data_IF_659174480728
#
_entry.id   IF_659174480728
#
_cell.length_a   1.000
_cell.length_b   1.000
_cell.length_c   1.000
_cell.angle_alpha   90.00
_cell.angle_beta   90.00
_cell.angle_gamma   90.00
#
_symmetry.space_group_name_H-M   'P 1'
#
loop_
_entity.id
_entity.type
_entity.pdbx_description
1 polymer ?
#
# COMPACT_ATOMS: atom_id res chain seq x y z
N UNK A 1 8.34 10.68 23.49
CA UNK A 1 7.71 10.61 22.13
C UNK A 1 8.76 10.53 20.97
N UNK A 2 8.59 9.48 20.24
CA UNK A 2 9.42 9.60 18.92
C UNK A 2 9.20 10.10 17.85
N UNK A 3 10.09 11.08 17.27
CA UNK A 3 9.76 11.42 16.29
C UNK A 3 10.00 10.53 14.96
N UNK A 4 9.69 9.75 13.48
CA UNK A 4 9.16 9.40 12.34
C UNK A 4 9.05 9.82 11.12
N UNK A 5 9.96 9.21 10.44
CA UNK A 5 9.56 9.28 9.13
C UNK A 5 8.51 8.01 8.12
N UNK A 6 7.33 8.87 7.68
CA UNK A 6 6.76 7.34 6.88
C UNK A 6 7.70 7.29 5.25
N UNK A 7 7.87 6.35 5.37
CA UNK A 7 9.67 6.13 3.87
C UNK A 7 9.05 6.21 3.16
N UNK A 8 7.42 6.17 2.39
CA UNK A 8 6.99 6.29 1.02
C UNK A 8 7.32 8.38 1.05
N UNK A 9 6.78 8.63 1.88
CA UNK A 9 7.31 10.41 1.41
C UNK A 9 8.32 10.93 1.09
N UNK A 10 9.53 9.31 0.38
CA UNK A 10 10.73 9.92 0.36
C UNK A 10 10.67 8.81 -1.07
N UNK A 11 9.92 7.97 -1.51
CA UNK A 11 9.46 6.73 -2.26
C UNK A 11 10.66 7.10 -3.94
N UNK A 12 11.10 7.90 -4.04
CA UNK A 12 12.17 8.55 -5.04
C UNK A 12 13.34 7.67 -4.88
N UNK A 13 13.80 7.74 -3.42
CA UNK A 13 14.95 7.57 -3.06
C UNK A 13 14.87 5.82 -2.69
N UNK A 14 16.09 5.39 -2.15
CA UNK A 14 16.77 3.68 -2.11
C UNK A 14 16.42 4.29 -0.79
N UNK A 15 16.06 2.89 -0.05
CA UNK A 15 15.75 2.62 1.76
C UNK A 15 17.00 3.09 2.32
N UNK A 16 18.60 3.05 1.75
CA UNK A 16 19.54 3.68 2.33
C UNK A 16 19.76 5.03 2.53
N UNK A 17 18.88 5.55 1.38
CA UNK A 17 19.07 6.80 1.47
C UNK A 17 18.29 7.84 1.71
N UNK A 18 16.88 6.67 2.39
CA UNK A 18 16.15 7.76 3.03
C UNK A 18 17.16 7.38 4.72
N UNK A 19 17.29 6.28 4.90
CA UNK A 19 18.05 6.49 6.49
C UNK A 19 18.78 7.49 6.70
N UNK A 20 20.10 7.38 5.21
CA UNK A 20 21.16 8.59 5.71
C UNK A 20 19.97 9.89 5.43
N UNK A 21 19.67 10.54 4.71
CA UNK A 21 18.66 11.74 5.31
C UNK A 21 18.09 12.11 6.15
N UNK A 22 17.49 10.91 6.92
CA UNK A 22 16.69 11.23 8.01
C UNK A 22 17.66 11.52 9.20
N UNK A 23 18.52 10.66 9.08
CA UNK A 23 19.69 10.64 10.41
C UNK A 23 20.63 11.76 10.32
N UNK A 24 20.97 12.05 8.80
CA UNK A 24 21.53 13.59 8.98
C UNK A 24 20.46 15.00 9.63
N UNK A 25 19.45 14.41 9.46
CA UNK A 25 17.87 15.71 10.51
C UNK A 25 18.23 15.30 11.87
N UNK A 26 18.77 14.63 12.34
CA UNK A 26 18.54 13.97 13.68
C UNK A 26 17.42 13.26 13.97
N UNK A 27 16.83 12.29 13.31
CA UNK A 27 15.86 11.40 13.61
C UNK A 27 15.61 9.97 12.74
N UNK A 28 15.75 9.00 13.83
CA UNK A 28 15.96 7.51 14.03
C UNK A 28 15.39 6.77 14.08
N UNK A 29 14.10 7.48 13.78
CA UNK A 29 12.76 6.20 13.81
C UNK A 29 12.06 6.21 12.04
N UNK A 30 11.81 5.27 12.34
CA UNK A 30 10.55 4.89 10.76
C UNK A 30 9.45 3.99 10.59
N UNK A 31 8.57 4.40 9.83
CA UNK A 31 7.57 4.05 9.95
C UNK A 31 7.53 3.13 8.40
N UNK A 32 7.65 1.68 8.30
CA UNK A 32 7.61 1.41 6.79
C UNK A 32 6.53 0.73 6.38
N UNK A 33 6.41 1.18 4.82
CA UNK A 33 5.55 0.57 4.50
C UNK A 33 5.45 -0.43 3.56
N UNK A 34 4.57 -1.67 3.94
CA UNK A 34 4.90 -3.21 3.62
C UNK A 34 4.06 -3.63 2.33
N UNK A 35 2.67 -2.49 1.84
CA UNK A 35 2.12 -2.89 1.22
C UNK A 35 0.77 -2.59 1.20
N UNK A 36 -0.43 -2.30 0.20
CA UNK A 36 -1.66 -2.04 0.38
C UNK A 36 -1.59 -1.32 -0.70
N UNK A 37 -2.27 0.13 -0.27
CA UNK A 37 -2.08 1.06 -1.47
C UNK A 37 -1.02 1.50 -1.65
N UNK A 38 0.38 1.48 -1.05
CA UNK A 38 1.81 1.48 -1.16
C UNK A 38 2.02 0.78 -1.39
N UNK A 39 3.32 1.46 -2.55
CA UNK A 39 4.11 0.06 -3.57
C UNK A 39 5.10 -0.25 -3.26
N UNK A 40 4.89 0.15 -1.32
CA UNK A 40 6.21 -0.39 -0.76
C UNK A 40 7.87 -0.51 -1.43
N UNK A 41 8.08 0.74 -1.72
CA UNK A 41 9.38 1.02 -2.67
C UNK A 41 10.85 0.51 -1.53
N UNK A 42 10.53 0.62 -0.79
CA UNK A 42 11.68 0.35 0.14
C UNK A 42 11.75 -1.40 0.88
N UNK A 43 10.57 -2.10 0.73
CA UNK A 43 11.01 -3.26 0.80
C UNK A 43 10.08 -4.55 -0.02
N UNK A 44 10.78 -5.52 0.03
CA UNK A 44 10.05 -6.93 -1.09
C UNK A 44 9.14 -7.56 0.51
N UNK A 45 8.00 -7.61 0.65
CA UNK A 45 7.16 -8.55 1.63
C UNK A 45 7.33 -10.15 1.93
N UNK A 46 7.11 -10.49 0.70
CA UNK A 46 7.34 -11.76 0.46
C UNK A 46 9.33 -11.91 0.50
N UNK A 47 9.75 -11.51 0.12
CA UNK A 47 11.60 -11.86 0.30
C UNK A 47 11.98 -11.73 1.55
N UNK A 48 11.22 -10.59 2.34
CA UNK A 48 11.96 -10.86 4.01
C UNK A 48 10.93 -12.34 4.68
N UNK A 49 9.76 -12.37 4.25
CA UNK A 49 9.52 -13.22 5.32
C UNK A 49 9.79 -15.03 4.81
N UNK A 50 10.72 -15.37 3.25
CA UNK A 50 11.16 -16.34 2.77
C UNK A 50 12.63 -16.28 2.74
N UNK A 51 13.39 -15.10 2.99
CA UNK A 51 14.72 -14.97 2.68
C UNK A 51 15.57 -14.35 3.61
N UNK A 52 16.16 -15.35 4.49
CA UNK A 52 17.12 -15.24 5.90
C UNK A 52 18.00 -13.93 5.23
N UNK A 53 18.46 -14.27 4.51
CA UNK A 53 19.46 -12.95 3.63
C UNK A 53 18.99 -12.06 3.37
N UNK A 54 18.06 -11.61 2.87
CA UNK A 54 17.13 -10.34 2.67
C UNK A 54 16.87 -9.89 3.95
N UNK A 55 16.64 -10.93 5.24
CA UNK A 55 15.86 -9.87 6.45
C UNK A 55 17.31 -9.67 7.12
N UNK A 56 18.46 -9.97 7.19
CA UNK A 56 19.47 -9.53 7.19
C UNK A 56 20.03 -8.55 7.00
N UNK A 57 20.28 -8.45 5.28
CA UNK A 57 20.37 -6.85 4.80
C UNK A 57 19.25 -5.68 5.69
N UNK A 58 17.87 -6.36 5.65
CA UNK A 58 17.63 -5.10 5.95
C UNK A 58 18.17 -4.93 7.88
N UNK A 59 18.41 -5.86 8.37
CA UNK A 59 18.51 -5.50 9.88
C UNK A 59 19.98 -4.68 9.86
N UNK A 60 21.23 -5.40 9.15
CA UNK A 60 22.03 -4.42 8.99
C UNK A 60 22.07 -3.05 8.32
N UNK A 61 21.40 -3.23 7.49
CA UNK A 61 21.02 -1.67 7.09
C UNK A 61 20.50 -0.78 8.21
N UNK A 62 19.25 -1.10 8.79
CA UNK A 62 18.50 -0.29 9.70
C UNK A 62 20.06 -0.01 11.22
N UNK A 63 20.82 -1.45 11.84
CA UNK A 63 22.00 -1.29 12.45
C UNK A 63 23.20 -0.29 11.93
N UNK A 64 23.55 -0.26 10.96
CA UNK A 64 24.56 0.81 10.62
C UNK A 64 24.04 2.27 10.45
N UNK A 65 22.66 2.38 10.36
CA UNK A 65 22.18 3.90 10.60
C UNK A 65 21.61 4.43 11.97
N UNK A 66 21.31 3.43 12.51
CA UNK A 66 20.91 3.28 13.91
C UNK A 66 19.41 3.75 14.55
N UNK A 67 18.92 3.11 13.32
CA UNK A 67 17.03 3.52 12.50
C UNK A 67 16.37 2.30 13.16
N UNK A 68 15.41 2.44 14.15
CA UNK A 68 14.68 1.68 14.65
C UNK A 68 13.14 2.13 13.84
N UNK A 69 12.39 0.79 13.40
CA UNK A 69 10.94 0.70 12.81
C UNK A 69 10.00 0.57 14.02
N UNK A 70 9.37 1.90 14.43
CA UNK A 70 8.34 2.31 15.31
C UNK A 70 7.46 1.93 14.72
N UNK A 71 6.82 1.58 13.49
CA UNK A 71 5.86 1.18 12.95
C UNK A 71 5.79 0.13 11.69
N UNK A 72 4.85 -0.55 10.97
CA UNK A 72 4.78 -0.95 9.87
C UNK A 72 3.27 -0.43 8.93
N UNK A 73 3.16 -0.24 7.98
CA UNK A 73 2.26 0.20 7.50
C UNK A 73 1.64 -0.58 6.17
N UNK A 74 0.44 -1.25 5.95
CA UNK A 74 -0.35 -2.15 5.17
C UNK A 74 -1.65 -1.45 4.87
N UNK A 75 -1.60 -0.26 5.18
CA UNK A 75 -2.54 0.46 4.96
C UNK A 75 -3.83 0.18 3.29
N UNK A 76 -5.00 -0.40 3.17
CA UNK A 76 -5.38 -1.00 1.92
C UNK A 76 -6.37 -1.00 2.59
N UNK A 77 -7.40 -2.02 1.50
CA UNK A 77 -8.50 -2.08 2.12
C UNK A 77 -9.63 -4.11 2.26
N UNK A 78 -8.70 -4.23 2.74
CA UNK A 78 -9.02 -6.07 3.05
C UNK A 78 -10.11 -6.61 2.96
N UNK A 79 -10.94 -5.71 3.85
CA UNK A 79 -12.65 -6.01 3.52
C UNK A 79 -13.33 -5.95 2.62
N UNK A 80 -12.42 -5.11 1.05
CA UNK A 80 -13.63 -5.46 0.38
C UNK A 80 -13.54 -6.87 -0.59
N UNK A 81 -14.89 -6.95 -1.04
CA UNK A 81 -15.51 -8.50 -1.43
C UNK A 81 -14.50 -8.93 -3.00
N UNK A 82 -14.33 -7.71 -3.67
CA UNK A 82 -13.39 -7.86 -5.03
C UNK A 82 -12.13 -8.66 -4.89
N UNK A 83 -11.04 -9.19 -5.76
CA UNK A 83 -9.72 -9.28 -5.84
C UNK A 83 -8.82 -8.42 -4.92
N UNK A 84 -8.64 -7.27 -5.23
CA UNK A 84 -8.31 -6.11 -4.45
C UNK A 84 -8.23 -6.33 -2.72
N UNK A 85 -9.21 -6.75 -2.79
CA UNK A 85 -9.32 -7.43 -0.86
C UNK A 85 -9.13 -8.37 -0.84
N UNK A 86 -8.67 -9.04 -1.42
CA UNK A 86 -8.04 -10.37 -1.25
C UNK A 86 -6.51 -10.56 -1.04
N UNK A 87 -6.14 -9.48 -1.71
CA UNK A 87 -4.60 -9.35 -2.17
C UNK A 87 -3.85 -8.27 -1.03
N UNK A 88 -4.98 -7.24 -0.51
CA UNK A 88 -5.06 -6.48 0.72
C UNK A 88 -4.73 -7.33 1.97
N UNK A 89 -5.63 -7.30 2.25
CA UNK A 89 -5.78 -8.90 3.48
C UNK A 89 -4.58 -9.85 3.57
N UNK A 90 -4.46 -10.25 2.33
CA UNK A 90 -3.05 -11.24 2.23
C UNK A 90 -1.25 -10.16 2.64
N UNK A 91 -1.57 -9.39 2.44
CA UNK A 91 -0.65 -7.84 2.60
C UNK A 91 -0.20 -7.86 4.15
N UNK A 92 -1.88 -7.54 4.58
CA UNK A 92 -2.08 -7.21 5.50
C UNK A 92 -1.51 -8.69 6.91
N UNK A 93 -1.60 -10.02 6.53
CA UNK A 93 -1.87 -11.09 7.38
C UNK A 93 0.27 -10.99 7.39
N UNK A 94 0.75 -11.19 6.43
CA UNK A 94 2.09 -11.14 6.12
C UNK A 94 2.54 -10.27 6.75
N UNK A 95 2.31 -8.62 6.60
CA UNK A 95 2.40 -7.67 7.62
C UNK A 95 2.79 -8.02 9.18
N UNK A 96 1.59 -8.92 9.43
CA UNK A 96 1.64 -8.74 10.82
C UNK A 96 2.98 -10.47 11.38
N UNK A 97 2.83 -11.39 10.12
CA UNK A 97 4.36 -11.79 10.56
C UNK A 97 5.74 -11.45 10.40
N UNK A 98 5.73 -10.23 9.68
CA UNK A 98 6.73 -9.57 9.79
C UNK A 98 7.18 -8.81 10.87
N UNK A 99 5.72 -8.10 11.19
CA UNK A 99 5.99 -7.84 12.79
C UNK A 99 6.52 -8.17 13.79
N UNK A 100 5.99 -9.79 13.99
CA UNK A 100 6.05 -10.72 14.83
C UNK A 100 7.15 -10.93 14.73
N UNK A 101 8.26 -11.23 13.89
CA UNK A 101 9.88 -11.02 13.42
C UNK A 101 10.41 -10.23 13.69
N UNK A 102 10.36 -9.28 13.28
CA UNK A 102 10.96 -8.05 13.68
C UNK A 102 10.80 -7.21 15.13
N UNK A 103 9.77 -7.82 16.27
CA UNK A 103 9.36 -7.60 17.39
C UNK A 103 8.93 -5.94 17.40
N UNK A 104 7.93 -5.45 16.24
CA UNK A 104 7.19 -4.17 15.82
C UNK A 104 5.87 -3.95 16.49
N UNK A 105 5.11 -3.53 17.67
CA UNK A 105 4.38 -3.70 18.30
C UNK A 105 2.93 -2.87 17.69
N UNK A 106 3.30 -2.31 16.83
CA UNK A 106 2.57 -0.95 15.99
C UNK A 106 2.53 -1.27 14.76
N UNK A 107 0.89 -1.44 14.48
CA UNK A 107 0.62 -1.65 12.89
C UNK A 107 -0.24 -0.37 12.33
N UNK A 108 -0.22 0.40 11.28
CA UNK A 108 -1.05 1.61 10.72
C UNK A 108 -1.65 0.50 9.61
N UNK A 109 -2.92 0.30 9.71
CA UNK A 109 -3.61 -0.08 8.56
C UNK A 109 -4.73 0.46 8.88
N UNK A 110 -5.55 0.48 7.78
CA UNK A 110 -7.14 0.95 7.20
C UNK A 110 -7.70 -0.85 7.13
N UNK A 111 -8.95 -0.97 8.11
CA UNK A 111 -10.18 -2.28 7.16
C UNK A 111 -10.60 -1.88 6.12
N UNK A 112 -10.61 -0.95 5.84
CA UNK A 112 -11.50 -0.86 4.12
C UNK A 112 -13.22 -0.97 3.87
N UNK A 113 -13.32 -1.26 3.28
CA UNK A 113 -15.13 -0.99 2.87
C UNK A 113 -15.82 -2.20 2.76
N UNK A 114 -16.95 -3.19 3.59
CA UNK A 114 -16.75 -4.50 3.95
C UNK A 114 -18.25 -4.49 2.67
N UNK A 115 -18.82 -5.35 1.89
CA UNK A 115 -19.99 -5.45 0.88
C UNK A 115 -20.91 -4.92 2.12
N UNK A 116 -22.02 -4.38 1.21
CA UNK A 116 -22.99 -3.67 2.26
C UNK A 116 -24.50 -4.73 3.02
N UNK A 117 -24.46 -6.14 2.02
CA UNK A 117 -25.14 -6.63 2.51
C UNK A 117 -24.47 -8.42 1.86
N UNK A 118 -25.18 -9.50 2.67
CA UNK A 118 -24.38 -10.91 2.48
C UNK A 118 -24.83 -11.27 0.94
N UNK A 119 -23.93 -11.35 -0.06
CA UNK A 119 -23.70 -11.76 -1.33
C UNK A 119 -23.39 -10.21 -2.26
N UNK A 120 -22.83 -9.00 -1.91
CA UNK A 120 -22.44 -7.96 -2.62
C UNK A 120 -21.44 -8.03 -2.82
N UNK A 121 -20.83 -7.81 -4.12
CA UNK A 121 -20.03 -7.98 -5.14
C UNK A 121 -19.00 -6.93 -5.12
N UNK A 122 -19.62 -5.54 -4.51
CA UNK A 122 -19.25 -4.33 -3.92
C UNK A 122 -18.72 -3.82 -2.99
N UNK A 123 -17.75 -2.81 -2.57
CA UNK A 123 -17.74 -2.46 -1.26
C UNK A 123 -19.19 -1.33 -1.19
N UNK A 124 -19.73 -1.22 0.16
CA UNK A 124 -20.71 -0.36 0.82
C UNK A 124 -20.60 1.31 0.38
N UNK A 125 -19.26 1.56 0.31
CA UNK A 125 -18.99 2.69 -0.67
C UNK A 125 -18.01 3.14 -1.52
N UNK A 126 -18.34 4.18 -2.75
CA UNK A 126 -17.13 4.11 -3.54
C UNK A 126 -15.44 4.97 -2.90
N UNK A 127 -14.56 4.31 -2.99
CA UNK A 127 -13.19 4.46 -2.42
C UNK A 127 -12.77 4.60 -3.31
N UNK A 128 -12.59 4.44 -4.78
CA UNK A 128 -11.95 4.68 -5.71
C UNK A 128 -12.07 4.86 -7.27
N UNK A 129 -12.26 6.25 -7.96
CA UNK A 129 -13.30 6.71 -9.24
C UNK A 129 -12.71 6.27 -10.72
N UNK A 130 -11.79 4.91 -10.42
CA UNK A 130 -11.50 4.63 -11.86
C UNK A 130 -12.48 3.61 -12.55
N UNK A 131 -13.11 2.34 -11.74
CA UNK A 131 -14.15 1.82 -12.01
C UNK A 131 -15.58 2.56 -12.44
N UNK A 132 -15.51 3.28 -11.62
CA UNK A 132 -16.95 3.89 -11.34
C UNK A 132 -17.32 5.16 -12.61
N UNK A 133 -15.91 5.87 -13.10
CA UNK A 133 -16.08 6.46 -14.37
C UNK A 133 -16.38 5.49 -15.56
N UNK A 134 -15.95 4.53 -15.63
CA UNK A 134 -16.27 3.72 -16.54
C UNK A 134 -17.77 3.53 -16.74
N UNK A 135 -18.12 3.02 -15.51
CA UNK A 135 -19.39 2.28 -15.30
C UNK A 135 -20.52 3.58 -15.45
N UNK A 136 -20.46 4.56 -14.75
CA UNK A 136 -21.52 6.17 -14.97
C UNK A 136 -21.01 6.18 -16.37
N UNK A 137 -20.59 6.43 -17.13
CA UNK A 137 -20.25 6.72 -18.79
C UNK A 137 -20.43 6.07 -19.57
N UNK A 138 -20.60 5.05 -18.81
CA UNK A 138 -21.55 3.62 -19.51
C UNK A 138 -22.81 3.45 -19.64
N UNK A 139 -23.34 3.59 -18.53
CA UNK A 139 -24.71 4.00 -18.36
C UNK A 139 -25.41 5.28 -18.50
N UNK A 140 -25.09 6.35 -18.71
CA UNK A 140 -25.38 7.87 -19.59
C UNK A 140 -25.37 7.84 -20.68
N UNK A 141 -24.28 6.88 -21.48
CA UNK A 141 -23.92 6.92 -22.83
C UNK A 141 -24.90 5.95 -23.74
N UNK A 142 -25.08 5.13 -23.03
CA UNK A 142 -26.72 4.29 -22.98
C UNK A 142 -27.99 4.48 -22.52
N UNK A 143 -28.17 5.10 -21.95
CA UNK A 143 -29.54 5.87 -22.06
C UNK A 143 -29.70 7.27 -22.93
N UNK A 144 -27.97 7.64 -22.96
CA UNK A 144 -27.91 8.83 -24.55
C UNK A 144 -28.10 8.44 -25.88
N UNK A 145 -27.99 7.03 -25.48
CA UNK A 145 -28.66 6.66 -27.61
C UNK A 145 -26.86 6.97 -28.36
N UNK A 146 -25.76 7.11 -28.19
CA UNK A 146 -24.61 7.43 -28.88
C UNK A 146 -23.93 6.14 -28.71
N UNK A 147 -22.97 6.02 -29.74
CA UNK A 147 -22.71 4.45 -30.18
C UNK A 147 -20.99 4.84 -29.53
N UNK A 148 -20.82 3.41 -29.62
CA UNK A 148 -18.77 3.47 -28.97
C UNK A 148 -18.04 3.84 -29.28
N UNK A 149 -17.87 4.09 -30.78
CA UNK A 149 -16.93 4.57 -31.49
C UNK A 149 -16.16 6.42 -31.13
N UNK A 150 -16.84 6.83 -30.24
CA UNK A 150 -16.92 8.26 -29.85
C UNK A 150 -16.05 8.26 -28.41
N UNK A 151 -15.88 7.35 -27.82
CA UNK A 151 -14.98 7.19 -26.63
C UNK A 151 -13.65 6.54 -26.80
N UNK A 152 -13.02 5.69 -27.52
CA UNK A 152 -11.71 5.54 -27.69
C UNK A 152 -10.69 6.36 -28.25
N UNK A 153 -11.62 7.56 -28.52
CA UNK A 153 -10.71 8.80 -28.90
C UNK A 153 -10.03 9.70 -28.30
N UNK A 154 -10.54 9.60 -26.93
CA UNK A 154 -10.07 10.23 -26.02
C UNK A 154 -9.38 9.64 -25.07
N UNK A 155 -9.40 8.90 -24.60
CA UNK A 155 -8.43 7.92 -23.88
C UNK A 155 -7.16 7.64 -24.05
N UNK A 156 -6.48 7.74 -25.40
CA UNK A 156 -4.87 8.02 -25.48
C UNK A 156 -4.16 9.26 -25.67
N UNK A 157 -4.53 9.92 -24.95
CA UNK A 157 -3.51 11.49 -24.98
C UNK A 157 -3.10 11.57 -23.77
N UNK A 158 -2.40 11.14 -22.86
CA UNK A 158 -1.53 11.45 -21.59
C UNK A 158 -1.46 10.48 -20.77
N UNK A 159 -0.48 9.13 -21.17
CA UNK A 159 0.31 8.43 -19.82
C UNK A 159 1.55 8.27 -20.62
#
# INVERSE_FOLDING_TARGET
MKLSYYTDSLAHLSLEEVLQRITQQGVYHIELATGGWSPAPHLNLTELLTSETAFLKLQNLLATYQVEIVALNCSGNPLDPRDIGKQHREITINTFKLAEILGVKKIVMMSGLPPATPGDTMPNWIYHYDELATRIERSTYLSMGRNRDTLLARTCSNC
#
